data_IF_232612466904
#
_entry.id   IF_232612466904
#
_cell.length_a   1.000
_cell.length_b   1.000
_cell.length_c   1.000
_cell.angle_alpha   90.00
_cell.angle_beta   90.00
_cell.angle_gamma   90.00
#
_symmetry.space_group_name_H-M   'P 1'
#
loop_
_entity.id
_entity.type
_entity.pdbx_description
1 polymer ?
#
# COMPACT_ATOMS: atom_id res chain seq x y z
N UNK A 1 -6.04 7.27 -25.15
CA UNK A 1 -5.91 8.73 -24.62
C UNK A 1 -4.58 9.06 -24.01
N UNK A 2 -4.85 7.91 -22.51
CA UNK A 2 -3.27 7.70 -21.51
C UNK A 2 -2.18 7.63 -21.75
N UNK A 3 -1.77 6.83 -22.78
CA UNK A 3 -1.08 6.59 -23.60
C UNK A 3 -0.25 7.38 -24.65
N UNK A 4 -0.85 8.13 -25.23
CA UNK A 4 -0.81 9.45 -25.87
C UNK A 4 -0.32 10.37 -25.04
N UNK A 5 -0.99 10.66 -23.71
CA UNK A 5 -0.53 11.66 -23.28
C UNK A 5 0.67 11.09 -22.96
N UNK A 6 1.30 10.24 -22.16
CA UNK A 6 2.75 9.46 -22.13
C UNK A 6 4.14 9.78 -22.89
N UNK A 7 3.55 9.05 -23.84
CA UNK A 7 4.23 9.39 -25.33
C UNK A 7 4.17 11.00 -25.74
N UNK A 8 3.65 11.65 -25.66
CA UNK A 8 3.63 13.55 -25.63
C UNK A 8 4.71 13.72 -24.81
N UNK A 9 4.44 13.80 -23.59
CA UNK A 9 5.73 14.29 -22.53
C UNK A 9 7.24 13.59 -22.79
N UNK A 10 7.07 12.69 -23.25
CA UNK A 10 8.42 12.03 -23.29
C UNK A 10 9.37 12.41 -24.07
N UNK A 11 8.43 12.76 -25.58
CA UNK A 11 8.66 12.84 -27.19
C UNK A 11 9.04 14.59 -26.89
N UNK A 12 8.49 15.26 -25.90
CA UNK A 12 8.62 16.65 -25.71
C UNK A 12 9.93 16.67 -24.98
N UNK A 13 9.87 16.02 -23.56
CA UNK A 13 11.31 16.04 -22.83
C UNK A 13 12.57 15.56 -23.95
N UNK A 14 12.89 14.19 -24.80
CA UNK A 14 13.78 14.26 -25.79
C UNK A 14 14.45 14.98 -26.35
N UNK A 15 13.07 15.97 -27.30
CA UNK A 15 13.15 16.96 -28.12
C UNK A 15 13.80 17.91 -27.90
N UNK A 16 12.96 18.56 -25.88
CA UNK A 16 13.85 19.81 -25.47
C UNK A 16 15.45 19.33 -25.09
N UNK A 17 15.55 18.29 -24.69
CA UNK A 17 17.22 18.06 -24.54
C UNK A 17 18.03 17.70 -25.61
N UNK A 18 17.39 17.22 -27.09
CA UNK A 18 18.34 17.39 -28.03
C UNK A 18 18.61 18.92 -28.89
N UNK A 19 17.35 19.68 -28.35
CA UNK A 19 17.29 20.93 -28.52
C UNK A 19 18.51 21.52 -27.84
N UNK A 20 18.78 21.97 -26.90
CA UNK A 20 19.59 22.35 -25.55
C UNK A 20 20.79 21.74 -25.92
N UNK A 21 21.32 20.78 -26.65
CA UNK A 21 22.73 20.60 -26.95
C UNK A 21 22.77 20.79 -28.47
N UNK A 22 22.62 20.72 -28.65
CA UNK A 22 22.51 20.86 -30.07
C UNK A 22 23.49 21.22 -31.12
N UNK A 23 24.30 22.54 -30.43
CA UNK A 23 25.90 22.67 -30.81
C UNK A 23 26.83 21.87 -30.77
N UNK A 24 26.74 21.62 -29.74
CA UNK A 24 27.48 20.70 -28.62
C UNK A 24 28.00 18.85 -29.24
N UNK A 25 28.76 18.43 -29.00
CA UNK A 25 29.34 16.95 -29.33
C UNK A 25 28.10 15.70 -29.40
N UNK A 26 28.21 15.08 -29.92
CA UNK A 26 27.27 14.08 -30.01
C UNK A 26 27.21 13.06 -28.55
N UNK A 27 28.24 13.10 -27.59
CA UNK A 27 28.19 12.37 -26.31
C UNK A 27 27.29 13.12 -25.50
N UNK A 28 27.28 14.25 -25.92
CA UNK A 28 26.29 15.53 -24.94
C UNK A 28 24.53 15.54 -25.00
N UNK A 29 24.60 15.37 -26.63
CA UNK A 29 23.67 15.07 -27.01
C UNK A 29 22.29 14.15 -26.39
N UNK A 30 23.17 12.72 -26.65
CA UNK A 30 22.78 11.29 -26.08
C UNK A 30 22.26 11.86 -24.19
N UNK A 31 23.14 12.28 -23.97
CA UNK A 31 23.25 12.52 -22.28
C UNK A 31 21.61 13.42 -22.29
N UNK A 32 21.89 14.34 -22.95
CA UNK A 32 20.61 15.29 -22.44
C UNK A 32 19.23 15.24 -22.94
N UNK A 33 18.91 14.18 -24.05
CA UNK A 33 18.32 13.18 -24.54
C UNK A 33 17.52 11.88 -23.49
N UNK A 34 18.63 11.66 -23.32
CA UNK A 34 18.45 10.70 -21.91
C UNK A 34 18.01 11.69 -20.55
N UNK A 35 18.33 12.60 -19.88
CA UNK A 35 18.25 13.55 -19.04
C UNK A 35 16.76 14.63 -19.48
N UNK A 36 16.08 14.77 -20.17
CA UNK A 36 14.67 14.80 -21.07
C UNK A 36 14.03 13.51 -21.03
N UNK A 37 14.29 12.68 -21.42
CA UNK A 37 13.67 11.50 -20.97
C UNK A 37 12.72 10.93 -20.02
N UNK A 38 13.86 10.87 -19.02
CA UNK A 38 13.71 10.48 -17.57
C UNK A 38 12.68 11.80 -16.94
N UNK A 39 12.88 13.44 -17.13
CA UNK A 39 11.77 14.49 -16.80
C UNK A 39 10.28 14.19 -17.72
N UNK A 40 10.48 13.89 -18.85
CA UNK A 40 9.32 13.73 -19.83
C UNK A 40 8.22 12.24 -19.19
N UNK A 41 9.40 11.76 -19.17
CA UNK A 41 8.68 10.10 -18.32
C UNK A 41 8.52 10.38 -17.19
N UNK A 42 8.60 10.54 -16.07
CA UNK A 42 8.37 11.04 -14.82
C UNK A 42 7.35 11.63 -14.51
N UNK A 43 6.93 12.82 -15.85
CA UNK A 43 5.90 14.03 -15.60
C UNK A 43 4.81 13.06 -16.62
N UNK A 44 5.17 12.56 -17.52
CA UNK A 44 4.40 11.77 -18.73
C UNK A 44 3.41 10.69 -17.92
N UNK A 45 4.39 9.88 -16.99
CA UNK A 45 4.14 9.11 -16.30
C UNK A 45 3.03 9.61 -15.10
N UNK A 46 3.10 10.15 -14.23
CA UNK A 46 2.59 10.77 -12.94
C UNK A 46 1.01 10.65 -13.96
N UNK A 47 1.32 11.83 -15.15
CA UNK A 47 -0.41 12.57 -15.10
C UNK A 47 -1.17 11.50 -16.62
N UNK A 48 -0.59 10.25 -16.58
CA UNK A 48 -1.34 9.06 -17.69
C UNK A 48 -1.55 8.30 -16.48
N UNK A 49 -1.19 8.30 -14.96
CA UNK A 49 -1.72 7.62 -14.08
C UNK A 49 -3.34 8.17 -13.03
N UNK A 50 -3.14 9.32 -13.60
CA UNK A 50 -4.31 10.13 -12.98
C UNK A 50 -6.07 9.83 -12.52
N UNK A 51 -6.14 9.03 -13.67
CA UNK A 51 -7.80 8.18 -13.33
C UNK A 51 -7.29 6.25 -13.64
N UNK A 52 -6.36 6.03 -12.97
CA UNK A 52 -6.60 4.39 -12.40
C UNK A 52 -6.79 4.55 -11.41
N UNK A 53 -8.08 4.18 -10.88
CA UNK A 53 -8.27 3.62 -9.86
C UNK A 53 -7.57 2.65 -9.64
N UNK A 54 -6.46 2.74 -8.68
CA UNK A 54 -5.52 1.42 -8.47
C UNK A 54 -6.58 0.23 -7.61
N UNK A 55 -6.35 -0.75 -8.64
CA UNK A 55 -7.46 -1.85 -7.80
C UNK A 55 -6.23 -2.29 -6.61
N UNK A 56 -5.96 -1.88 -5.72
CA UNK A 56 -5.84 -2.43 -4.14
C UNK A 56 -4.74 -3.39 -5.11
N UNK A 57 -3.24 -3.03 -5.43
CA UNK A 57 -2.35 -3.53 -5.88
C UNK A 57 -1.33 -3.85 -4.61
N UNK A 58 -1.50 -4.64 -3.90
CA UNK A 58 0.07 -5.46 -3.16
C UNK A 58 -0.51 -4.70 -1.67
N UNK A 59 -1.93 -4.84 -1.24
CA UNK A 59 -1.31 -5.13 0.55
C UNK A 59 -1.46 -6.68 0.18
N UNK A 60 -0.39 -7.18 0.42
CA UNK A 60 -0.34 -8.97 0.90
C UNK A 60 -1.69 -8.99 1.40
N UNK A 61 -2.43 -9.39 0.91
CA UNK A 61 -3.49 -10.41 1.89
C UNK A 61 -2.87 -11.72 2.00
N UNK A 62 -2.78 -11.70 3.42
CA UNK A 62 -2.18 -13.16 4.35
C UNK A 62 -3.18 -14.30 3.59
N UNK A 63 -3.11 -15.72 3.32
CA UNK A 63 -3.85 -16.22 3.33
C UNK A 63 -5.44 -16.38 4.10
N UNK A 64 -5.60 -16.10 5.00
CA UNK A 64 -6.65 -15.42 5.92
C UNK A 64 -7.72 -14.66 5.28
N UNK A 65 -7.22 -13.81 4.60
CA UNK A 65 -8.12 -12.39 3.91
C UNK A 65 -8.69 -13.11 2.34
N UNK A 66 -8.06 -14.66 2.04
CA UNK A 66 -8.54 -14.65 0.70
C UNK A 66 -9.51 -15.77 0.71
N UNK A 67 -9.58 -16.18 1.54
CA UNK A 67 -11.45 -16.99 2.10
C UNK A 67 -12.03 -16.79 3.30
N UNK A 68 -11.99 -15.60 3.74
CA UNK A 68 -12.68 -14.75 4.87
C UNK A 68 -13.96 -15.94 4.29
N UNK A 69 -14.35 -16.93 5.88
CA UNK A 69 -15.55 -17.87 6.03
C UNK A 69 -16.35 -16.24 6.42
N UNK A 70 -17.94 -16.22 5.31
CA UNK A 70 -18.64 -15.13 5.64
C UNK A 70 -19.27 -15.51 7.10
N UNK A 71 -18.93 -14.33 8.43
CA UNK A 71 -19.62 -15.02 9.71
C UNK A 71 -18.59 -15.69 10.25
N UNK A 72 -17.71 -16.40 9.92
CA UNK A 72 -16.62 -17.39 10.83
C UNK A 72 -15.78 -16.47 12.26
N UNK A 73 -15.73 -15.17 11.95
CA UNK A 73 -15.25 -14.34 13.39
C UNK A 73 -13.78 -14.54 13.34
N UNK A 74 -13.16 -14.79 13.11
CA UNK A 74 -12.02 -15.58 12.46
C UNK A 74 -10.96 -14.27 11.43
N UNK A 75 -11.75 -13.45 10.57
CA UNK A 75 -11.19 -12.79 9.76
C UNK A 75 -10.51 -11.60 10.49
N UNK A 76 -9.32 -11.13 10.11
CA UNK A 76 -8.98 -9.75 10.51
C UNK A 76 -9.75 -9.00 10.58
N UNK A 77 -10.76 -8.32 9.77
CA UNK A 77 -11.70 -7.23 9.66
C UNK A 77 -12.78 -7.58 10.75
N UNK A 78 -12.96 -8.78 10.89
CA UNK A 78 -13.95 -8.97 12.30
C UNK A 78 -13.56 -8.94 13.71
N UNK A 79 -12.42 -9.65 13.54
CA UNK A 79 -11.39 -9.20 14.82
C UNK A 79 -11.42 -7.94 15.27
N UNK A 80 -11.00 -7.19 14.17
CA UNK A 80 -11.45 -5.59 14.41
C UNK A 80 -12.43 -4.97 14.76
N UNK A 81 -13.28 -5.38 13.87
CA UNK A 81 -14.76 -4.94 14.43
C UNK A 81 -15.26 -5.20 15.90
N UNK A 82 -14.94 -6.43 16.01
CA UNK A 82 -15.70 -7.23 17.57
C UNK A 82 -14.41 -6.61 18.73
N UNK A 83 -12.96 -6.04 18.47
CA UNK A 83 -12.07 -5.78 18.82
C UNK A 83 -12.64 -5.55 20.77
N UNK A 84 -13.06 -4.72 20.92
CA UNK A 84 -13.80 -4.07 22.26
C UNK A 84 -14.60 -5.26 22.92
N UNK A 85 -15.16 -6.09 21.94
CA UNK A 85 -15.98 -7.68 23.03
C UNK A 85 -14.58 -8.14 23.26
N UNK A 86 -13.79 -8.81 22.70
CA UNK A 86 -13.18 -10.14 22.10
C UNK A 86 -11.47 -10.12 22.18
N UNK A 87 -11.35 -8.62 22.33
CA UNK A 87 -9.41 -8.44 22.73
C UNK A 87 -8.80 -8.93 21.57
N UNK A 88 -9.62 -9.29 20.49
CA UNK A 88 -8.29 -9.43 19.62
C UNK A 88 -8.61 -11.29 19.16
N UNK A 89 -9.11 -11.56 20.10
CA UNK A 89 -9.56 -12.94 20.09
C UNK A 89 -10.72 -13.67 19.19
N UNK A 90 -10.70 -14.74 18.56
CA UNK A 90 -11.33 -15.17 17.65
C UNK A 90 -12.75 -15.56 19.03
N UNK A 91 -14.05 -15.65 18.14
CA UNK A 91 -15.76 -16.33 18.61
C UNK A 91 -14.76 -17.42 19.56
N UNK A 92 -15.34 -17.20 21.29
CA UNK A 92 -15.10 -18.82 22.01
C UNK A 92 -13.80 -18.84 22.38
N UNK A 93 -12.97 -18.10 21.45
CA UNK A 93 -11.34 -18.65 22.16
C UNK A 93 -10.55 -17.58 22.99
N UNK A 94 -11.67 -16.50 23.77
CA UNK A 94 -10.92 -15.83 24.87
C UNK A 94 -10.49 -16.66 25.85
N UNK A 95 -8.96 -16.63 26.31
CA UNK A 95 -8.63 -17.36 27.52
C UNK A 95 -9.75 -16.71 28.67
N UNK A 96 -10.06 -17.75 29.45
CA UNK A 96 -10.25 -17.54 31.11
C UNK A 96 -9.29 -16.58 31.48
N UNK A 97 -9.83 -15.59 31.91
CA UNK A 97 -9.26 -14.45 32.59
C UNK A 97 -8.74 -14.91 34.05
N UNK A 98 -7.66 -14.73 34.56
CA UNK A 98 -7.42 -15.06 35.96
C UNK A 98 -8.13 -14.37 37.04
N UNK A 99 -9.17 -13.59 36.59
CA UNK A 99 -10.22 -13.03 38.24
C UNK A 99 -11.27 -13.99 38.14
N UNK A 100 -10.49 -15.23 39.02
CA UNK A 100 -11.55 -15.69 40.35
C UNK A 100 -10.79 -16.71 41.44
N UNK A 101 -10.15 -15.78 41.97
CA UNK A 101 -9.00 -16.81 43.03
C UNK A 101 -8.36 -15.62 43.77
N UNK A 102 -8.47 -14.30 43.31
CA UNK A 102 -7.71 -12.86 43.92
C UNK A 102 -8.46 -12.10 44.72
N UNK A 103 -9.49 -12.52 45.57
CA UNK A 103 -10.36 -11.66 45.83
C UNK A 103 -9.06 -11.25 47.42
N UNK A 104 -9.29 -9.86 47.60
CA UNK A 104 -9.00 -9.61 48.67
C UNK A 104 -9.15 -9.82 49.92
N UNK A 105 -10.47 -10.51 50.11
CA UNK A 105 -11.30 -10.81 51.22
C UNK A 105 -11.44 -12.16 51.07
N UNK A 106 -10.94 -12.95 50.52
CA UNK A 106 -10.82 -14.46 50.56
C UNK A 106 -10.84 -15.01 51.81
N UNK A 107 -11.64 -16.04 52.54
CA UNK A 107 -11.39 -15.20 54.14
C UNK A 107 -10.26 -16.77 54.58
N UNK A 108 -9.81 -17.39 53.30
CA UNK A 108 -9.26 -18.86 53.52
C UNK A 108 -7.46 -18.37 53.22
N UNK A 109 -7.22 -17.23 53.48
CA UNK A 109 -6.07 -16.55 53.28
C UNK A 109 -5.21 -16.34 54.43
N UNK A 110 -6.41 -16.69 55.81
CA UNK A 110 -5.87 -16.16 56.88
C UNK A 110 -5.77 -17.22 58.00
N UNK A 111 -5.63 -18.70 57.34
CA UNK A 111 -5.39 -19.82 58.19
C UNK A 111 -4.18 -20.35 57.78
#
# INVERSE_FOLDING_TARGET
MRKAIFLFFLLLGISIGLLSAWTDGWGLRIVMMAVGALFGGAIGGGLSQIGKRQPARRRLLTEEEIEPIPGGGSSGRDLAANYWRDEGHPPFMKPPRTEHGNHMFDPDKNL
#
